data_IF_034490221279
#
_entry.id   IF_034490221279
#
_cell.length_a   1.000
_cell.length_b   1.000
_cell.length_c   1.000
_cell.angle_alpha   90.00
_cell.angle_beta   90.00
_cell.angle_gamma   90.00
#
_symmetry.space_group_name_H-M   'P 1'
#
loop_
_entity.id
_entity.type
_entity.pdbx_description
1 polymer ?
#
# COMPACT_ATOMS: atom_id res chain seq x y z
N UNK A 1 -15.42 12.79 23.57
CA UNK A 1 -15.12 11.69 22.95
C UNK A 1 -14.86 12.36 21.47
N UNK A 2 -13.87 13.17 20.98
CA UNK A 2 -14.12 13.79 19.80
C UNK A 2 -12.66 14.11 19.81
N UNK A 3 -11.58 13.01 19.73
CA UNK A 3 -9.82 13.19 19.55
C UNK A 3 -9.66 12.47 18.03
N UNK A 4 -10.76 11.58 17.20
CA UNK A 4 -10.42 10.66 16.56
C UNK A 4 -10.38 11.11 15.03
N UNK A 5 -11.03 12.22 15.15
CA UNK A 5 -11.72 12.61 13.76
C UNK A 5 -9.99 13.62 12.36
N UNK A 6 -9.18 14.02 13.21
CA UNK A 6 -8.31 15.10 12.55
C UNK A 6 -7.24 13.60 11.88
N UNK A 7 -6.80 12.63 12.19
CA UNK A 7 -5.67 11.85 11.65
C UNK A 7 -5.92 11.24 9.93
N UNK A 8 -6.69 11.75 9.60
CA UNK A 8 -6.88 11.07 8.03
C UNK A 8 -6.65 12.04 6.91
N UNK A 9 -5.95 13.43 6.88
CA UNK A 9 -6.20 14.23 6.41
C UNK A 9 -5.08 14.63 5.72
N UNK A 10 -3.92 13.82 6.42
CA UNK A 10 -2.37 14.22 6.03
C UNK A 10 -2.43 14.03 4.60
N UNK A 11 -2.90 11.92 4.73
CA UNK A 11 -2.34 11.57 3.74
C UNK A 11 -3.37 12.09 1.93
N UNK A 12 -4.59 12.39 2.57
CA UNK A 12 -5.66 12.81 1.57
C UNK A 12 -5.08 14.06 0.92
N UNK A 13 -4.58 14.85 1.82
CA UNK A 13 -4.18 15.88 1.20
C UNK A 13 -2.75 16.40 0.31
N UNK A 14 -1.72 15.14 0.61
CA UNK A 14 -0.70 15.08 -0.19
C UNK A 14 -0.93 14.17 -1.09
N UNK A 15 -2.06 13.51 -1.27
CA UNK A 15 -2.36 12.35 -2.39
C UNK A 15 -2.54 13.17 -3.91
N UNK A 16 -2.81 14.27 -4.37
CA UNK A 16 -2.49 14.95 -5.83
C UNK A 16 -1.06 14.96 -5.39
N UNK A 17 -0.27 15.75 -4.99
CA UNK A 17 1.01 16.06 -4.74
C UNK A 17 2.05 14.31 -5.47
N UNK A 18 1.21 13.30 -4.51
CA UNK A 18 2.54 11.90 -4.66
C UNK A 18 1.78 11.39 -6.35
N UNK A 19 0.74 11.36 -6.61
CA UNK A 19 0.56 11.51 -7.90
C UNK A 19 1.30 12.02 -8.59
N UNK A 20 1.43 13.25 -8.59
CA UNK A 20 2.02 14.44 -9.80
C UNK A 20 3.49 13.73 -9.24
N UNK A 21 4.11 13.76 -8.54
CA UNK A 21 5.76 13.03 -8.10
C UNK A 21 5.73 11.87 -8.94
N UNK A 22 4.92 10.77 -9.03
CA UNK A 22 5.09 9.95 -9.52
C UNK A 22 4.85 9.87 -10.91
N UNK A 23 3.61 10.71 -11.59
CA UNK A 23 3.86 10.87 -12.93
C UNK A 23 5.40 11.58 -13.65
N UNK A 24 6.05 12.09 -12.74
CA UNK A 24 7.29 12.55 -13.25
C UNK A 24 8.55 11.34 -12.90
N UNK A 25 8.49 10.40 -12.73
CA UNK A 25 8.91 9.65 -13.01
C UNK A 25 8.78 8.84 -13.96
N UNK A 26 10.04 8.37 -15.17
CA UNK A 26 9.77 7.43 -15.71
C UNK A 26 8.79 6.07 -15.71
N UNK A 27 7.37 5.77 -16.43
CA UNK A 27 6.68 5.00 -15.72
C UNK A 27 7.63 3.48 -15.62
N UNK A 28 8.29 3.19 -16.42
CA UNK A 28 8.98 1.81 -16.22
C UNK A 28 9.88 1.57 -14.85
N UNK A 29 10.36 2.79 -14.79
CA UNK A 29 11.11 2.87 -13.35
C UNK A 29 10.41 3.25 -11.92
N UNK A 30 9.15 3.91 -12.59
CA UNK A 30 8.54 3.86 -11.55
C UNK A 30 7.36 2.00 -11.12
N UNK A 31 7.51 1.67 -11.91
CA UNK A 31 6.31 0.26 -12.07
C UNK A 31 7.58 -0.95 -11.45
N UNK A 32 8.91 -0.66 -11.63
CA UNK A 32 10.26 -1.72 -11.34
C UNK A 32 10.06 -2.05 -10.27
N UNK A 33 10.31 -0.53 -9.60
CA UNK A 33 10.65 -0.12 -8.10
C UNK A 33 9.46 -0.25 -7.38
N UNK A 34 8.14 -0.03 -7.57
CA UNK A 34 6.61 -0.82 -7.15
C UNK A 34 6.64 -1.93 -6.80
N UNK A 35 6.72 -2.55 -7.89
CA UNK A 35 6.42 -4.40 -8.53
C UNK A 35 7.56 -4.65 -7.43
N UNK A 36 8.82 -4.39 -7.18
CA UNK A 36 10.10 -5.01 -6.81
C UNK A 36 10.11 -5.32 -5.46
N UNK A 37 9.11 -4.60 -4.57
CA UNK A 37 8.76 -4.79 -2.88
C UNK A 37 7.64 -4.79 -2.83
N UNK A 38 6.15 -4.71 -3.76
CA UNK A 38 4.84 -4.88 -3.72
C UNK A 38 4.41 -6.75 -4.09
N UNK A 39 5.31 -7.09 -5.30
CA UNK A 39 5.04 -8.38 -6.08
C UNK A 39 5.21 -9.44 -5.22
N UNK A 40 6.31 -9.27 -4.51
CA UNK A 40 6.43 -10.38 -2.89
C UNK A 40 5.53 -10.88 -2.46
N UNK A 41 4.44 -9.77 -2.03
CA UNK A 41 3.10 -9.59 -1.11
C UNK A 41 2.38 -10.41 -1.68
N UNK A 42 2.06 -9.58 -3.17
CA UNK A 42 0.79 -9.98 -4.08
C UNK A 42 0.94 -11.53 -4.38
N UNK A 43 2.06 -12.02 -4.99
CA UNK A 43 2.12 -13.38 -5.66
C UNK A 43 1.97 -14.34 -4.79
N UNK A 44 1.75 -14.01 -3.11
CA UNK A 44 1.89 -15.05 -2.35
C UNK A 44 0.07 -15.92 -2.43
N UNK A 45 -0.55 -16.89 -1.85
CA UNK A 45 -1.55 -17.58 -1.52
C UNK A 45 -2.39 -16.79 -0.65
N UNK A 46 -1.75 -15.98 0.26
CA UNK A 46 -2.51 -14.80 1.17
C UNK A 46 -1.80 -13.31 0.81
N UNK A 47 -1.82 -13.18 -0.46
CA UNK A 47 -1.04 -11.61 -0.89
C UNK A 47 -1.75 -10.30 -0.63
N UNK A 48 -3.60 -10.66 -0.88
CA UNK A 48 -4.72 -10.06 -0.85
C UNK A 48 -4.44 -9.22 1.15
N UNK A 49 -4.35 -10.34 1.91
CA UNK A 49 -4.19 -10.34 3.61
C UNK A 49 -2.86 -9.68 3.57
N UNK A 50 -2.48 -9.56 3.48
CA UNK A 50 -0.46 -9.34 3.62
C UNK A 50 -0.79 -7.89 3.41
N UNK A 51 -1.08 -7.17 1.84
CA UNK A 51 -1.35 -6.18 1.39
C UNK A 51 -2.39 -5.83 2.49
N UNK A 52 -3.47 -5.80 2.90
CA UNK A 52 -4.25 -5.50 3.65
C UNK A 52 -4.13 -5.01 5.00
N UNK A 53 -3.13 -5.81 5.42
CA UNK A 53 -2.71 -5.90 6.87
C UNK A 53 -1.22 -4.49 7.07
N UNK A 54 -0.60 -4.41 5.84
CA UNK A 54 0.51 -3.79 5.51
C UNK A 54 -0.39 -2.36 5.77
N UNK A 55 -1.53 -2.27 4.66
CA UNK A 55 -1.98 -0.55 4.50
C UNK A 55 -2.95 -0.22 5.70
N UNK A 56 -3.42 -1.12 6.50
CA UNK A 56 -4.15 -1.05 7.68
C UNK A 56 -3.08 -0.87 8.66
N UNK A 57 -1.91 -1.30 9.18
CA UNK A 57 -0.94 -1.49 9.83
C UNK A 57 -0.39 0.42 9.94
N UNK A 58 -0.22 0.86 8.68
CA UNK A 58 0.23 1.93 8.17
C UNK A 58 -0.59 3.45 8.71
N UNK A 59 -2.22 3.23 8.13
CA UNK A 59 -2.91 3.87 8.56
C UNK A 59 -2.88 3.92 10.01
N UNK A 60 -3.16 2.53 10.61
CA UNK A 60 -2.97 3.01 12.06
C UNK A 60 -0.92 3.68 13.03
N UNK A 61 -0.66 4.39 12.12
CA UNK A 61 0.38 5.27 12.55
C UNK A 61 1.44 3.66 13.15
N UNK A 62 1.42 2.62 13.11
CA UNK A 62 2.25 1.54 12.94
C UNK A 62 2.04 0.90 14.45
N UNK A 63 0.75 1.41 14.80
CA UNK A 63 0.40 0.89 16.00
C UNK A 63 -0.21 -0.79 16.13
N UNK A 64 0.21 -1.41 16.58
CA UNK A 64 0.10 -3.20 16.67
C UNK A 64 -1.87 -3.24 17.10
N UNK A 65 -1.70 -2.44 18.21
CA UNK A 65 -3.08 -2.68 19.00
C UNK A 65 -4.11 -2.28 18.15
N UNK A 66 -3.96 -1.09 17.67
CA UNK A 66 -4.92 -0.36 16.46
C UNK A 66 -5.60 -0.94 15.74
N UNK A 67 -4.47 -1.30 14.36
CA UNK A 67 -4.56 -2.19 13.08
C UNK A 67 -4.72 -3.65 13.97
N UNK A 68 -4.74 -4.25 14.25
CA UNK A 68 -5.15 -5.49 15.32
C UNK A 68 -7.04 -5.58 15.24
N UNK A 69 -7.28 -4.08 16.41
CA UNK A 69 -8.19 -4.17 16.39
C UNK A 69 -9.24 -3.68 15.26
N UNK A 70 -8.69 -2.68 13.99
CA UNK A 70 -9.57 -2.73 12.77
C UNK A 70 -9.21 -3.76 11.81
N UNK A 71 -8.60 -4.67 11.90
CA UNK A 71 -8.40 -5.80 11.37
C UNK A 71 -9.50 -7.19 11.44
N UNK A 72 -10.23 -7.13 12.87
CA UNK A 72 -10.47 -8.30 13.50
C UNK A 72 -9.60 -9.73 13.65
N UNK A 73 -8.13 -8.78 14.42
CA UNK A 73 -7.04 -10.08 14.46
C UNK A 73 -6.49 -10.15 15.80
N UNK A 74 -5.94 -11.49 16.49
CA UNK A 74 -5.31 -11.19 17.67
C UNK A 74 -3.95 -10.63 17.20
N UNK A 75 -3.27 -9.73 18.28
CA UNK A 75 -2.38 -8.89 18.44
C UNK A 75 -0.76 -9.92 17.65
N UNK A 76 -0.81 -11.12 17.98
CA UNK A 76 -0.11 -11.95 17.64
C UNK A 76 -0.13 -12.57 16.03
N UNK A 77 -1.12 -12.60 15.51
CA UNK A 77 -2.04 -13.14 14.52
C UNK A 77 -1.12 -12.11 13.80
N UNK A 78 -1.12 -10.65 13.70
CA UNK A 78 -0.83 -9.20 13.02
C UNK A 78 0.99 -9.24 13.59
N UNK A 79 1.32 -9.79 14.54
CA UNK A 79 2.42 -9.45 14.82
C UNK A 79 3.70 -10.59 13.59
N UNK A 80 3.02 -11.66 13.27
CA UNK A 80 3.23 -13.08 12.05
C UNK A 80 3.19 -12.23 11.24
N UNK A 81 2.08 -11.41 11.05
CA UNK A 81 1.90 -10.77 9.32
C UNK A 81 2.44 -10.25 8.78
N UNK A 82 2.94 -9.34 9.78
CA UNK A 82 4.13 -8.19 10.09
C UNK A 82 6.03 -8.73 9.39
N UNK A 83 5.84 -9.51 10.31
CA UNK A 83 7.20 -10.51 10.01
C UNK A 83 7.53 -11.37 8.61
N UNK A 84 6.07 -11.78 8.22
CA UNK A 84 5.98 -12.21 7.48
C UNK A 84 6.04 -11.27 5.91
N UNK A 85 5.65 -9.92 6.33
CA UNK A 85 6.00 -9.10 4.90
C UNK A 85 7.33 -8.25 5.03
N UNK A 86 7.75 -8.85 6.32
CA UNK A 86 9.40 -8.31 6.26
C UNK A 86 10.06 -9.39 5.62
N UNK A 87 9.78 -10.68 5.44
CA UNK A 87 10.84 -11.69 5.03
C UNK A 87 10.51 -11.76 3.61
N UNK A 88 9.50 -11.63 3.11
CA UNK A 88 8.80 -11.39 1.34
C UNK A 88 9.59 -10.08 0.59
N UNK A 89 9.90 -8.60 1.96
CA UNK A 89 9.73 -7.45 1.24
C UNK A 89 11.42 -7.47 1.71
N UNK A 90 12.05 -7.94 2.65
CA UNK A 90 13.45 -6.90 3.08
C UNK A 90 13.46 -6.21 3.90
N UNK A 91 12.07 -5.44 4.15
CA UNK A 91 11.44 -4.24 4.89
C UNK A 91 10.67 -4.57 6.14
N UNK A 92 11.17 -4.09 7.52
CA UNK A 92 10.50 -4.45 8.48
C UNK A 92 9.27 -3.13 8.44
N UNK A 93 7.96 -3.40 8.56
CA UNK A 93 7.02 -2.64 8.83
C UNK A 93 7.30 -2.09 9.89
N UNK A 94 7.27 -2.63 11.07
CA UNK A 94 7.76 -1.61 12.23
C UNK A 94 8.90 -0.82 12.58
N UNK A 95 10.21 -0.63 11.53
CA UNK A 95 10.56 0.33 11.72
C UNK A 95 10.12 2.07 10.79
N UNK A 96 10.67 3.03 10.80
CA UNK A 96 10.08 4.37 10.35
C UNK A 96 10.16 4.20 9.33
N UNK A 97 11.73 4.33 8.78
CA UNK A 97 12.26 4.53 7.63
C UNK A 97 11.86 3.85 6.32
N UNK A 98 11.73 2.06 6.82
CA UNK A 98 11.54 1.11 5.88
C UNK A 98 10.33 1.40 5.81
N UNK A 99 9.22 1.36 6.62
CA UNK A 99 7.98 1.24 6.67
C UNK A 99 7.20 2.75 5.98
N UNK A 100 8.12 3.44 5.72
CA UNK A 100 7.99 4.64 4.78
C UNK A 100 8.55 4.59 2.81
N UNK A 101 9.45 3.48 3.23
CA UNK A 101 9.16 3.08 2.09
C UNK A 101 8.35 1.92 0.95
N UNK A 102 7.69 1.33 2.52
CA UNK A 102 6.63 0.43 2.10
C UNK A 102 5.66 1.29 1.56
N UNK A 103 5.13 2.45 2.44
CA UNK A 103 4.31 2.77 1.86
C UNK A 103 3.95 3.65 0.82
N UNK A 104 4.74 4.25 0.34
CA UNK A 104 5.79 4.81 -0.96
C UNK A 104 5.35 3.75 -2.24
N UNK A 105 5.85 2.45 -1.87
CA UNK A 105 5.72 1.24 -2.95
C UNK A 105 4.56 0.87 -2.81
N UNK A 106 3.68 0.97 -1.73
CA UNK A 106 2.54 0.89 -1.80
C UNK A 106 1.42 1.97 -2.71
N UNK A 107 1.33 2.96 -2.70
CA UNK A 107 0.96 3.99 -3.03
C UNK A 107 1.11 3.91 -4.41
N UNK A 108 2.61 3.78 -5.10
CA UNK A 108 2.79 3.68 -6.55
C UNK A 108 2.14 2.37 -7.25
N UNK A 109 1.88 1.28 -6.31
CA UNK A 109 1.60 0.30 -6.99
C UNK A 109 0.14 -0.42 -7.36
N UNK A 110 -0.73 1.01 -6.19
CA UNK A 110 -2.41 1.47 -6.44
C UNK A 110 -2.36 2.03 -7.46
N UNK A 111 -1.30 3.21 -7.65
CA UNK A 111 -1.65 4.10 -8.71
C UNK A 111 -1.56 3.62 -10.07
N UNK A 112 -0.07 2.34 -10.28
CA UNK A 112 -0.41 2.01 -11.74
C UNK A 112 -1.29 0.67 -11.85
N UNK A 113 -1.77 0.11 -10.94
CA UNK A 113 -2.97 -0.78 -11.31
C UNK A 113 -4.34 0.22 -11.78
N UNK A 114 -4.60 1.35 -10.96
CA UNK A 114 -5.56 2.59 -11.79
C UNK A 114 -5.28 3.01 -12.91
N UNK A 115 -4.52 3.35 -13.23
CA UNK A 115 -4.39 4.10 -14.35
C UNK A 115 -4.24 2.36 -15.42
N UNK A 116 -3.80 1.03 -15.49
CA UNK A 116 -4.10 0.24 -16.13
C UNK A 116 -5.46 0.01 -16.30
N UNK A 117 -5.96 0.19 -15.06
CA UNK A 117 -7.71 -0.36 -15.24
C UNK A 117 -8.51 0.71 -15.97
N UNK A 118 -8.05 2.04 -15.92
CA UNK A 118 -8.75 2.77 -16.69
C UNK A 118 -8.37 2.56 -18.36
N UNK A 119 -6.82 2.43 -18.86
CA UNK A 119 -6.87 2.32 -19.90
C UNK A 119 -7.60 0.86 -20.29
N UNK A 120 -7.36 0.44 -19.89
CA UNK A 120 -8.03 -0.78 -20.23
C UNK A 120 -9.83 -0.97 -20.73
N UNK A 121 -10.80 -0.04 -19.97
CA UNK A 121 -11.65 0.68 -20.13
C UNK A 121 -12.01 1.10 -21.04
N UNK A 122 -11.31 2.52 -21.74
CA UNK A 122 -11.04 3.71 -22.62
C UNK A 122 -10.63 2.43 -23.95
N UNK A 123 -9.92 1.25 -24.21
CA UNK A 123 -9.52 0.67 -25.13
C UNK A 123 -10.47 -0.04 -25.31
N UNK A 124 -11.12 -0.76 -24.52
CA UNK A 124 -12.67 -1.46 -24.72
C UNK A 124 -13.94 -0.87 -24.91
N UNK A 125 -14.06 0.73 -25.10
CA UNK A 125 -15.09 1.71 -25.69
C UNK A 125 -14.44 1.87 -26.99
N UNK A 126 -13.62 1.91 -27.22
CA UNK A 126 -13.50 2.30 -28.80
C UNK A 126 -13.06 1.26 -30.07
N UNK A 127 -13.00 0.02 -29.14
CA UNK A 127 -12.68 -1.06 -30.06
C UNK A 127 -14.53 -1.44 -30.31
N UNK A 128 -15.54 -0.96 -29.57
CA UNK A 128 -16.97 -1.85 -29.16
C UNK A 128 -17.53 -0.47 -30.68
N UNK A 129 -17.42 0.10 -31.67
CA UNK A 129 -18.27 0.85 -32.85
C UNK A 129 -17.43 -0.09 -33.61
#
# INVERSE_FOLDING_TARGET
MHAHEQEKDVVARFRPVLQQLFTNVNPSRQKNLASSIIDPLVNTSYGFELIRTLDQFLADNMNVSRAAKHLYLHRNTLIYRLSKIQNLTGLDPRNFEEAMGLKLALLMWQHNNKEQAANAKLRRVSNGV
#
